data_IF_226072294188
#
_entry.id   IF_226072294188
#
_cell.length_a   1.000
_cell.length_b   1.000
_cell.length_c   1.000
_cell.angle_alpha   90.00
_cell.angle_beta   90.00
_cell.angle_gamma   90.00
#
_symmetry.space_group_name_H-M   'P 1'
#
loop_
_entity.id
_entity.type
_entity.pdbx_description
1 polymer ?
#
# COMPACT_ATOMS: atom_id res chain seq x y z
N UNK A 1 -31.12 -22.09 -20.48
CA UNK A 1 -31.66 -22.91 -19.16
C UNK A 1 -30.35 -23.97 -19.07
N UNK A 2 -29.16 -23.82 -19.22
CA UNK A 2 -28.31 -25.06 -18.69
C UNK A 2 -28.71 -25.07 -17.15
N UNK A 3 -28.74 -26.57 -17.07
CA UNK A 3 -29.45 -27.13 -16.06
C UNK A 3 -27.76 -27.24 -15.37
N UNK A 4 -27.68 -26.20 -14.09
CA UNK A 4 -26.38 -26.78 -13.13
C UNK A 4 -27.21 -28.20 -12.82
N UNK A 5 -25.74 -29.07 -12.97
CA UNK A 5 -25.84 -30.04 -12.09
C UNK A 5 -25.36 -30.40 -10.73
N UNK A 6 -26.79 -30.66 -10.00
CA UNK A 6 -27.04 -30.43 -8.49
C UNK A 6 -25.18 -31.30 -8.21
N UNK A 7 -24.86 -30.52 -7.89
CA UNK A 7 -23.48 -31.11 -7.50
C UNK A 7 -23.63 -31.61 -5.81
N UNK A 8 -23.12 -33.08 -5.68
CA UNK A 8 -23.23 -33.85 -4.01
C UNK A 8 -22.34 -32.98 -3.13
N UNK A 9 -22.83 -32.48 -2.26
CA UNK A 9 -22.03 -31.46 -1.12
C UNK A 9 -21.30 -32.56 -0.21
N UNK A 10 -20.06 -31.72 -0.14
CA UNK A 10 -18.70 -32.29 0.29
C UNK A 10 -19.09 -33.11 1.21
N UNK A 11 -19.77 -33.37 2.08
CA UNK A 11 -20.21 -33.58 3.58
C UNK A 11 -21.09 -35.17 3.61
N UNK A 12 -21.92 -35.53 2.28
CA UNK A 12 -22.23 -36.40 1.56
C UNK A 12 -21.55 -37.43 1.30
N UNK A 13 -20.45 -37.39 0.45
CA UNK A 13 -18.93 -37.76 -0.19
C UNK A 13 -18.68 -39.01 0.65
N UNK A 14 -18.67 -40.44 0.19
CA UNK A 14 -17.81 -41.58 1.08
C UNK A 14 -16.77 -40.72 1.98
N UNK A 15 -15.74 -40.42 1.61
CA UNK A 15 -14.23 -39.83 1.93
C UNK A 15 -14.45 -39.20 3.37
N UNK A 16 -15.89 -38.53 3.52
CA UNK A 16 -16.23 -37.72 4.65
C UNK A 16 -16.60 -38.73 5.51
N UNK A 17 -17.34 -39.69 5.57
CA UNK A 17 -17.73 -40.89 6.61
C UNK A 17 -16.97 -41.09 8.17
N UNK A 18 -15.65 -41.01 7.67
CA UNK A 18 -15.09 -40.91 8.67
C UNK A 18 -14.83 -39.84 10.37
N UNK A 19 -15.15 -38.86 9.37
CA UNK A 19 -15.21 -37.53 10.36
C UNK A 19 -16.57 -37.40 10.93
N UNK A 20 -16.30 -36.94 12.21
CA UNK A 20 -17.91 -36.88 13.41
C UNK A 20 -17.27 -35.33 13.38
N UNK A 21 -18.24 -34.37 12.55
CA UNK A 21 -18.37 -32.69 12.88
C UNK A 21 -18.33 -32.29 14.22
N UNK A 22 -17.66 -31.28 14.20
CA UNK A 22 -17.72 -30.58 16.20
C UNK A 22 -18.64 -29.32 15.81
N UNK A 23 -19.34 -29.35 16.14
CA UNK A 23 -20.32 -28.07 16.69
C UNK A 23 -19.73 -26.66 17.19
N UNK A 24 -20.36 -25.79 16.57
CA UNK A 24 -19.82 -24.44 17.35
C UNK A 24 -20.19 -24.37 18.72
N UNK A 25 -19.52 -24.00 20.08
CA UNK A 25 -19.99 -23.73 21.32
C UNK A 25 -19.70 -22.26 21.59
N UNK A 26 -21.10 -21.59 21.36
CA UNK A 26 -21.56 -20.42 21.89
C UNK A 26 -22.06 -20.13 22.88
N UNK A 27 -21.67 -20.91 24.17
CA UNK A 27 -22.17 -21.76 25.54
C UNK A 27 -23.89 -21.26 25.93
N UNK A 28 -23.92 -21.60 26.69
CA UNK A 28 -25.71 -21.81 27.33
C UNK A 28 -26.43 -20.40 26.88
N UNK A 29 -25.93 -19.22 26.64
CA UNK A 29 -26.40 -17.71 26.74
C UNK A 29 -25.60 -16.98 25.52
N UNK A 30 -25.42 -17.02 24.10
CA UNK A 30 -24.81 -15.90 23.24
C UNK A 30 -24.99 -14.96 23.27
N UNK A 31 -24.49 -14.14 22.86
CA UNK A 31 -24.25 -12.61 22.98
C UNK A 31 -24.50 -12.03 21.74
N UNK A 32 -24.22 -12.62 20.29
CA UNK A 32 -23.55 -12.33 19.26
C UNK A 32 -24.26 -13.82 18.08
N UNK A 33 -25.15 -14.35 18.75
CA UNK A 33 -25.32 -15.98 17.64
C UNK A 33 -25.79 -15.68 16.20
N UNK A 34 -25.34 -15.65 15.54
CA UNK A 34 -25.54 -15.65 13.94
C UNK A 34 -26.33 -16.80 13.38
N UNK A 35 -27.36 -16.43 12.79
CA UNK A 35 -28.56 -17.57 11.98
C UNK A 35 -27.36 -17.92 10.45
N UNK A 36 -26.79 -18.69 10.61
CA UNK A 36 -25.83 -19.49 9.81
C UNK A 36 -26.76 -20.14 8.52
N UNK A 37 -26.66 -20.30 7.56
CA UNK A 37 -27.18 -21.25 6.65
C UNK A 37 -26.72 -22.74 7.17
N UNK A 38 -27.48 -23.73 7.02
CA UNK A 38 -26.92 -25.16 7.10
C UNK A 38 -25.79 -25.55 6.53
N UNK A 39 -25.75 -25.08 5.37
CA UNK A 39 -24.32 -25.33 4.64
C UNK A 39 -23.11 -24.40 5.58
N UNK A 40 -23.17 -23.32 5.94
CA UNK A 40 -22.06 -22.73 6.40
C UNK A 40 -21.87 -23.74 7.93
N UNK A 41 -22.83 -23.65 8.36
CA UNK A 41 -23.09 -24.19 9.81
C UNK A 41 -22.11 -25.71 9.68
N UNK A 42 -22.08 -26.50 8.46
CA UNK A 42 -21.68 -27.60 8.49
C UNK A 42 -20.23 -27.99 8.19
N UNK A 43 -20.10 -27.39 7.45
CA UNK A 43 -18.73 -26.85 6.37
C UNK A 43 -17.72 -26.20 7.56
N UNK A 44 -18.29 -25.75 8.94
CA UNK A 44 -17.78 -25.15 10.09
C UNK A 44 -17.21 -26.36 10.79
N UNK A 45 -18.56 -27.28 10.89
CA UNK A 45 -18.66 -28.32 11.76
C UNK A 45 -17.40 -29.39 11.52
N UNK A 46 -17.19 -29.84 10.07
CA UNK A 46 -16.20 -30.63 9.66
C UNK A 46 -14.75 -29.52 9.49
N UNK A 47 -14.79 -28.41 9.53
CA UNK A 47 -13.69 -27.99 10.03
C UNK A 47 -13.10 -27.71 11.04
N UNK A 48 -13.67 -27.54 12.41
CA UNK A 48 -13.30 -28.03 13.60
C UNK A 48 -12.67 -29.56 13.73
N UNK A 49 -13.45 -30.33 13.34
CA UNK A 49 -12.95 -31.81 13.20
C UNK A 49 -11.57 -31.70 12.98
N UNK A 50 -11.75 -31.58 11.59
CA UNK A 50 -10.32 -31.57 10.96
C UNK A 50 -9.09 -30.94 11.21
N UNK A 51 -9.40 -29.71 11.68
CA UNK A 51 -8.32 -28.66 12.65
C UNK A 51 -7.67 -29.63 14.09
N UNK A 52 -8.68 -30.00 14.73
CA UNK A 52 -8.65 -30.61 15.86
C UNK A 52 -7.86 -31.82 16.06
N UNK A 53 -8.12 -32.41 14.73
CA UNK A 53 -7.41 -33.52 14.40
C UNK A 53 -5.97 -33.74 13.78
N UNK A 54 -5.64 -32.30 13.48
CA UNK A 54 -4.48 -31.59 12.76
C UNK A 54 -4.63 -32.44 11.65
N UNK A 55 -5.67 -32.79 10.97
CA UNK A 55 -5.66 -33.50 9.70
C UNK A 55 -4.68 -32.42 8.36
N UNK A 56 -3.49 -33.11 7.63
CA UNK A 56 -2.65 -32.98 7.10
C UNK A 56 -3.10 -33.47 5.55
N UNK A 57 -4.21 -33.31 4.67
CA UNK A 57 -4.70 -33.83 3.98
C UNK A 57 -5.34 -33.29 2.77
N UNK A 58 -5.11 -33.94 1.09
CA UNK A 58 -5.98 -33.29 0.70
C UNK A 58 -7.62 -32.67 0.80
N UNK A 59 -8.24 -33.90 1.54
CA UNK A 59 -9.59 -33.66 1.45
C UNK A 59 -9.37 -32.11 2.48
N UNK A 60 -8.99 -32.29 3.31
CA UNK A 60 -8.22 -30.73 4.28
C UNK A 60 -8.41 -29.75 3.63
N UNK A 61 -7.51 -29.89 2.57
CA UNK A 61 -7.16 -28.09 1.65
C UNK A 61 -8.38 -28.23 0.67
N UNK A 62 -8.75 -29.34 0.25
CA UNK A 62 -10.27 -28.77 -0.19
C UNK A 62 -11.13 -28.51 0.41
N UNK A 63 -11.54 -28.72 1.85
CA UNK A 63 -12.39 -28.18 2.80
C UNK A 63 -11.67 -26.53 2.72
N UNK A 64 -10.66 -26.50 3.06
CA UNK A 64 -10.56 -24.72 3.30
C UNK A 64 -10.61 -24.24 2.31
N UNK A 65 -11.14 -24.78 0.79
CA UNK A 65 -11.37 -23.43 -0.03
C UNK A 65 -12.85 -23.49 -0.01
N UNK A 66 -13.81 -24.49 -0.01
CA UNK A 66 -15.25 -23.98 -0.04
C UNK A 66 -15.39 -22.90 1.89
N UNK A 67 -14.84 -23.37 2.54
CA UNK A 67 -14.67 -22.49 3.84
C UNK A 67 -14.53 -20.79 3.32
N UNK A 68 -13.06 -20.92 2.80
CA UNK A 68 -13.06 -19.56 1.96
C UNK A 68 -13.71 -19.01 1.47
N UNK A 69 -14.21 -19.60 0.04
CA UNK A 69 -15.51 -19.58 -0.78
C UNK A 69 -16.69 -19.21 0.18
N UNK A 70 -17.22 -19.15 1.42
CA UNK A 70 -17.94 -19.38 2.69
C UNK A 70 -17.63 -17.90 3.23
N UNK A 71 -16.49 -17.67 3.49
CA UNK A 71 -16.28 -16.45 4.46
C UNK A 71 -15.10 -16.18 4.23
N UNK A 72 -14.24 -15.22 2.96
CA UNK A 72 -13.04 -15.03 3.03
C UNK A 72 -12.27 -14.11 4.03
N UNK A 73 -13.03 -13.65 5.14
CA UNK A 73 -12.37 -12.98 6.01
C UNK A 73 -11.88 -14.09 7.46
N UNK A 74 -11.83 -15.26 7.26
CA UNK A 74 -11.79 -16.32 7.83
C UNK A 74 -10.51 -16.75 8.34
N UNK A 75 -9.42 -15.75 8.89
CA UNK A 75 -8.11 -16.09 9.15
C UNK A 75 -7.38 -17.17 9.58
N UNK A 76 -8.10 -17.96 10.13
CA UNK A 76 -7.69 -19.21 11.21
C UNK A 76 -7.65 -19.85 9.56
N UNK A 77 -8.41 -20.07 9.04
CA UNK A 77 -8.68 -21.49 7.26
C UNK A 77 -7.38 -21.02 6.57
N UNK A 78 -7.05 -19.56 6.35
CA UNK A 78 -6.18 -18.94 5.81
C UNK A 78 -4.25 -19.90 6.02
N UNK A 79 -4.78 -19.80 7.53
CA UNK A 79 -3.52 -19.92 8.16
C UNK A 79 -2.77 -21.70 8.10
N UNK A 80 -4.78 -22.59 8.45
CA UNK A 80 -4.28 -23.62 8.40
C UNK A 80 -4.36 -24.31 6.63
N UNK A 81 -4.79 -23.58 5.52
CA UNK A 81 -4.55 -23.73 4.30
C UNK A 81 -2.88 -23.70 3.91
N UNK A 82 -2.40 -22.57 4.69
CA UNK A 82 -0.88 -22.19 4.58
C UNK A 82 -0.28 -23.42 5.17
N UNK A 83 -0.52 -24.07 5.98
CA UNK A 83 0.29 -25.12 7.03
C UNK A 83 -0.13 -26.47 6.35
N UNK A 84 -0.91 -26.43 5.06
CA UNK A 84 -1.36 -27.40 4.20
C UNK A 84 -0.46 -27.92 2.85
N UNK A 85 -0.58 -26.08 2.34
CA UNK A 85 0.09 -25.82 1.07
C UNK A 85 1.61 -26.58 1.65
N UNK A 86 2.39 -26.03 2.51
CA UNK A 86 3.68 -26.29 2.81
C UNK A 86 3.96 -27.88 3.06
N UNK A 87 3.06 -28.23 4.01
CA UNK A 87 3.00 -30.28 4.03
C UNK A 87 2.95 -30.96 3.15
N UNK A 88 1.74 -30.73 2.08
CA UNK A 88 1.95 -31.49 1.48
C UNK A 88 2.44 -31.16 -0.17
N UNK A 89 3.41 -30.59 -0.34
CA UNK A 89 4.63 -29.66 -0.84
C UNK A 89 3.72 -29.64 -2.88
N UNK A 90 2.46 -28.37 -2.45
CA UNK A 90 1.83 -28.07 -3.32
C UNK A 90 2.63 -27.19 -4.23
N UNK A 91 1.76 -27.19 -5.39
CA UNK A 91 2.60 -26.43 -6.41
C UNK A 91 1.85 -25.07 -5.97
N UNK A 92 2.61 -23.68 -5.90
CA UNK A 92 2.54 -22.89 -5.84
C UNK A 92 1.92 -21.80 -6.41
N UNK A 93 2.29 -22.01 -7.73
CA UNK A 93 1.68 -21.28 -9.33
C UNK A 93 0.10 -21.33 -9.20
N UNK A 94 -0.20 -23.17 -9.00
CA UNK A 94 -1.86 -22.94 -8.95
C UNK A 94 -2.58 -22.61 -7.91
N UNK A 95 -1.72 -22.28 -6.91
CA UNK A 95 -2.42 -21.04 -5.45
C UNK A 95 -2.45 -19.70 -6.13
N UNK A 96 -1.25 -19.07 -6.51
CA UNK A 96 -1.30 -18.15 -7.05
C UNK A 96 -2.50 -17.55 -8.01
N UNK A 97 -2.83 -18.40 -8.92
CA UNK A 97 -3.82 -18.39 -10.11
C UNK A 97 -5.25 -18.32 -9.39
N UNK A 98 -5.61 -19.16 -7.95
CA UNK A 98 -6.69 -19.48 -7.01
C UNK A 98 -6.77 -18.25 -6.53
N UNK A 99 -5.56 -17.42 -6.01
CA UNK A 99 -5.64 -16.71 -5.20
C UNK A 99 -5.68 -14.76 -6.34
N UNK A 100 -5.30 -15.13 -7.71
CA UNK A 100 -6.01 -14.29 -8.46
C UNK A 100 -7.38 -13.59 -8.49
N UNK A 101 -7.95 -15.00 -8.50
CA UNK A 101 -9.51 -14.66 -8.86
C UNK A 101 -9.85 -14.62 -7.48
N UNK A 102 -9.44 -15.05 -6.40
CA UNK A 102 -10.40 -14.49 -5.31
C UNK A 102 -10.04 -12.90 -5.21
N UNK A 103 -8.85 -12.16 -5.06
CA UNK A 103 -8.69 -10.88 -5.42
C UNK A 103 -9.64 -9.93 -6.53
N UNK A 104 -10.03 -10.49 -7.78
CA UNK A 104 -11.22 -9.97 -8.57
C UNK A 104 -12.50 -9.96 -7.60
N UNK A 105 -12.78 -11.12 -7.35
CA UNK A 105 -14.25 -11.14 -6.60
C UNK A 105 -13.82 -10.37 -4.90
N UNK A 106 -13.16 -10.25 -4.08
CA UNK A 106 -12.82 -9.67 -2.84
C UNK A 106 -11.50 -8.85 -2.62
N UNK A 107 -10.81 -7.88 -3.65
CA UNK A 107 -10.24 -7.22 -3.97
C UNK A 107 -9.75 -6.25 -2.24
N UNK A 108 -11.05 -6.13 -1.34
CA UNK A 108 -10.75 -5.58 0.07
C UNK A 108 -10.38 -6.18 1.05
N UNK A 109 -10.07 -7.68 0.86
CA UNK A 109 -9.99 -8.56 1.56
C UNK A 109 -8.24 -8.54 2.18
N UNK A 110 -8.42 -8.33 3.70
CA UNK A 110 -6.79 -8.46 4.39
C UNK A 110 -6.16 -9.69 4.35
N UNK A 111 -6.99 -10.76 4.33
CA UNK A 111 -6.43 -12.19 4.21
C UNK A 111 -5.86 -12.74 3.22
N UNK A 112 -6.40 -12.32 1.79
CA UNK A 112 -6.34 -12.78 0.53
C UNK A 112 -5.30 -12.10 -0.02
N UNK A 113 -4.80 -10.66 0.22
CA UNK A 113 -3.47 -10.25 -0.24
C UNK A 113 -2.74 -10.45 0.15
N UNK A 114 -2.57 -10.64 1.83
CA UNK A 114 -1.73 -11.43 2.77
C UNK A 114 -1.47 -13.06 2.50
N UNK A 115 -2.28 -13.63 2.24
CA UNK A 115 -1.94 -14.72 1.74
C UNK A 115 -1.04 -15.12 0.38
N UNK A 116 -1.75 -13.75 -0.69
CA UNK A 116 -0.61 -13.86 -1.80
C UNK A 116 0.63 -13.81 -1.52
N UNK A 117 1.04 -12.52 -0.61
CA UNK A 117 2.05 -12.18 0.17
C UNK A 117 3.24 -13.46 0.52
N UNK A 118 2.58 -14.12 1.22
CA UNK A 118 3.24 -15.40 2.05
C UNK A 118 3.46 -16.40 0.83
N UNK A 119 2.41 -16.64 -0.46
CA UNK A 119 2.81 -17.57 -1.42
C UNK A 119 3.53 -17.00 -2.02
N UNK A 120 3.67 -15.81 -2.40
CA UNK A 120 5.05 -15.29 -3.07
C UNK A 120 6.44 -14.85 -2.90
N UNK A 121 6.47 -14.82 -1.47
CA UNK A 121 7.50 -15.06 -0.01
C UNK A 121 8.19 -16.82 -1.15
N UNK A 122 7.14 -17.80 -0.19
CA UNK A 122 7.80 -18.68 -0.61
C UNK A 122 8.29 -19.51 -1.75
N UNK A 123 7.28 -19.30 -2.75
CA UNK A 123 8.13 -19.69 -4.21
C UNK A 123 9.16 -18.52 -4.22
N UNK A 124 9.52 -17.35 -4.01
CA UNK A 124 10.77 -16.94 -4.23
C UNK A 124 11.91 -17.42 -3.69
N UNK A 125 12.09 -17.85 -2.69
CA UNK A 125 12.83 -18.54 -1.67
C UNK A 125 12.90 -20.17 -2.83
N UNK A 126 11.96 -20.61 -3.22
CA UNK A 126 12.32 -21.86 -3.96
C UNK A 126 12.94 -21.61 -5.07
N UNK A 127 13.06 -20.39 -5.67
CA UNK A 127 13.50 -20.30 -7.25
C UNK A 127 15.39 -19.06 -7.09
N UNK A 128 15.34 -18.97 -5.66
CA UNK A 128 16.88 -18.95 -5.61
C UNK A 128 17.65 -20.04 -4.97
N UNK A 129 18.44 -20.58 -5.39
CA UNK A 129 19.20 -22.00 -5.36
C UNK A 129 19.86 -21.72 -3.63
N UNK A 130 19.81 -23.16 -3.22
CA UNK A 130 20.08 -23.27 -1.56
C UNK A 130 21.64 -22.85 -1.74
N UNK A 131 21.59 -22.52 -0.23
CA UNK A 131 23.08 -21.80 0.07
C UNK A 131 24.09 -23.07 -0.02
N UNK A 132 24.07 -24.03 -1.29
CA UNK A 132 24.65 -25.57 -0.64
C UNK A 132 25.32 -25.49 -2.01
N UNK A 133 25.94 -25.00 -2.70
CA UNK A 133 26.82 -25.18 -3.81
C UNK A 133 27.81 -23.86 -3.96
N UNK A 134 29.17 -23.88 -3.57
CA UNK A 134 30.19 -22.85 -3.26
C UNK A 134 30.37 -21.67 -2.22
N UNK A 135 30.85 -21.76 -1.54
CA UNK A 135 31.12 -21.07 -0.04
C UNK A 135 31.75 -19.85 -0.91
N UNK A 136 31.11 -18.90 -0.83
CA UNK A 136 31.64 -17.22 -0.40
C UNK A 136 31.29 -16.64 0.73
N UNK A 137 32.22 -16.66 1.94
CA UNK A 137 31.88 -16.16 3.63
C UNK A 137 30.97 -14.99 3.14
N UNK A 138 29.85 -15.39 3.71
CA UNK A 138 29.27 -13.36 4.31
C UNK A 138 28.76 -13.13 5.47
N UNK A 139 30.72 -12.70 6.13
CA UNK A 139 30.50 -12.59 7.09
C UNK A 139 30.08 -10.78 7.23
N UNK A 140 29.11 -10.82 8.30
CA UNK A 140 28.48 -9.70 9.12
C UNK A 140 27.00 -9.90 9.19
N UNK A 141 26.79 -10.40 9.61
CA UNK A 141 24.97 -10.82 10.59
C UNK A 141 25.42 -10.76 12.15
N UNK A 142 25.28 -9.30 12.63
CA UNK A 142 24.68 -9.16 14.32
C UNK A 142 23.10 -9.61 14.70
N UNK A 143 23.49 -10.79 15.64
CA UNK A 143 21.85 -11.08 16.06
C UNK A 143 21.17 -10.09 16.86
N UNK A 144 19.96 -9.31 16.03
CA UNK A 144 18.77 -9.01 16.54
C UNK A 144 17.54 -8.67 16.18
N UNK A 145 16.72 -8.98 16.81
CA UNK A 145 15.08 -9.07 15.72
C UNK A 145 15.29 -10.17 14.65
N UNK A 146 14.19 -11.02 14.64
CA UNK A 146 13.51 -11.86 13.99
C UNK A 146 12.94 -11.54 13.12
N UNK A 147 12.94 -10.94 11.93
CA UNK A 147 12.79 -10.72 10.38
C UNK A 147 13.62 -10.42 9.63
N UNK A 148 14.53 -11.34 9.63
CA UNK A 148 15.81 -11.05 8.60
C UNK A 148 14.72 -11.85 7.21
N UNK A 149 14.29 -11.07 6.28
CA UNK A 149 14.39 -11.51 4.57
C UNK A 149 15.11 -11.98 4.08
N UNK A 150 15.80 -13.09 4.03
CA UNK A 150 17.13 -12.92 3.15
C UNK A 150 16.82 -13.00 1.47
N UNK A 151 17.03 -11.70 1.16
CA UNK A 151 16.83 -11.16 0.17
C UNK A 151 18.48 -11.02 -0.59
N UNK A 152 18.18 -12.03 -1.19
CA UNK A 152 20.04 -12.08 -2.08
C UNK A 152 19.72 -10.79 -2.93
N UNK A 153 20.91 -10.33 -2.98
CA UNK A 153 20.91 -8.78 -4.37
C UNK A 153 20.67 -9.61 -5.83
N UNK A 154 19.76 -8.55 -5.96
CA UNK A 154 19.43 -8.75 -7.42
C UNK A 154 20.55 -8.84 -8.29
N UNK A 155 21.84 -8.17 -7.91
CA UNK A 155 22.94 -7.96 -8.81
C UNK A 155 23.56 -9.50 -8.95
N UNK A 156 23.64 -9.95 -7.50
CA UNK A 156 24.45 -11.09 -7.58
C UNK A 156 23.73 -12.47 -8.04
N UNK A 157 22.71 -12.54 -8.96
CA UNK A 157 21.76 -13.24 -8.89
C UNK A 157 22.25 -13.31 -10.51
N UNK A 158 22.50 -15.36 -10.64
CA UNK A 158 22.79 -15.52 -12.27
C UNK A 158 21.58 -15.16 -13.26
N UNK A 159 21.79 -15.01 -14.49
CA UNK A 159 21.30 -14.47 -15.28
C UNK A 159 19.56 -15.50 -15.57
N UNK A 160 19.52 -16.58 -15.12
CA UNK A 160 18.67 -17.45 -15.29
C UNK A 160 17.96 -16.95 -13.94
N UNK A 161 18.34 -16.98 -12.70
CA UNK A 161 17.68 -16.41 -11.42
C UNK A 161 17.28 -14.68 -11.68
N UNK A 162 17.98 -13.98 -12.68
CA UNK A 162 17.38 -12.71 -12.98
C UNK A 162 16.24 -12.74 -13.54
N UNK A 163 16.13 -13.80 -14.73
CA UNK A 163 14.80 -13.94 -15.69
C UNK A 163 13.89 -14.15 -14.91
N UNK A 164 13.93 -14.99 -13.95
CA UNK A 164 13.24 -15.92 -12.81
C UNK A 164 11.93 -14.56 -11.66
N UNK A 165 13.24 -13.50 -11.65
CA UNK A 165 12.72 -12.73 -10.82
C UNK A 165 11.86 -11.97 -10.97
N UNK A 166 12.23 -11.32 -12.29
CA UNK A 166 11.93 -10.02 -13.23
C UNK A 166 10.49 -10.51 -13.70
N UNK A 167 10.20 -11.83 -14.04
CA UNK A 167 9.24 -12.74 -14.50
C UNK A 167 8.11 -12.67 -13.07
N UNK A 168 8.34 -12.88 -12.02
CA UNK A 168 7.77 -13.11 -11.11
C UNK A 168 7.31 -11.31 -10.39
N UNK A 169 8.08 -10.33 -10.28
CA UNK A 169 7.98 -8.68 -10.28
C UNK A 169 6.89 -8.74 -10.70
N UNK A 170 7.21 -8.60 -12.51
CA UNK A 170 6.42 -8.48 -13.58
C UNK A 170 4.53 -8.81 -13.27
N UNK A 171 4.30 -10.37 -13.25
CA UNK A 171 2.86 -10.99 -12.87
C UNK A 171 2.40 -10.15 -11.79
N UNK A 172 3.48 -9.98 -10.70
CA UNK A 172 3.20 -9.69 -9.57
C UNK A 172 2.19 -7.81 -9.98
N UNK A 173 2.93 -7.16 -10.48
CA UNK A 173 2.76 -5.70 -11.06
C UNK A 173 1.73 -5.59 -11.70
N UNK A 174 1.27 -6.78 -12.43
CA UNK A 174 0.03 -6.72 -13.36
C UNK A 174 -1.22 -7.23 -13.12
N UNK A 175 -0.86 -8.36 -12.22
CA UNK A 175 -2.25 -8.14 -10.74
C UNK A 175 -2.57 -7.37 -10.21
N UNK A 176 -2.15 -6.05 -9.79
CA UNK A 176 -1.89 -5.30 -9.18
C UNK A 176 -2.20 -4.07 -10.20
N UNK A 177 -2.29 -3.79 -10.98
CA UNK A 177 -2.21 -3.03 -12.60
C UNK A 177 -4.16 -3.67 -12.61
N UNK A 178 -4.26 -4.38 -12.86
CA UNK A 178 -5.42 -4.82 -12.86
C UNK A 178 -6.36 -4.62 -11.78
N UNK A 179 -5.85 -4.89 -10.35
CA UNK A 179 -7.20 -4.33 -9.58
C UNK A 179 -6.93 -2.83 -9.46
N UNK A 180 -5.64 -2.20 -9.65
CA UNK A 180 -5.80 -0.59 -9.52
C UNK A 180 -6.48 0.13 -10.88
N UNK A 181 -7.01 -0.89 -12.10
CA UNK A 181 -7.59 -0.19 -12.97
C UNK A 181 -9.58 -0.18 -12.42
N UNK A 182 -9.44 -1.45 -12.15
CA UNK A 182 -11.08 -1.20 -11.41
C UNK A 182 -10.49 -0.03 -10.11
N UNK A 183 -9.75 -0.20 -9.51
CA UNK A 183 -10.08 0.76 -7.92
C UNK A 183 -8.88 1.48 -7.93
N UNK A 184 -8.10 2.26 -8.28
CA UNK A 184 -7.29 3.11 -8.71
C UNK A 184 -6.39 3.54 -7.17
N UNK A 185 -7.36 3.58 -5.96
CA UNK A 185 -7.25 3.68 -4.23
C UNK A 185 -7.37 2.46 -4.18
N UNK A 186 -7.29 1.23 -4.45
CA UNK A 186 -7.57 0.36 -3.55
C UNK A 186 -6.11 0.10 -2.94
N UNK A 187 -6.28 0.40 -1.21
CA UNK A 187 -5.04 0.51 -0.33
C UNK A 187 -4.42 -0.56 -0.15
N UNK A 188 -5.19 -1.69 -0.42
CA UNK A 188 -4.24 -3.22 -0.19
C UNK A 188 -3.73 -3.46 -1.08
N UNK A 189 -3.75 -3.35 -2.47
CA UNK A 189 -2.88 -3.38 -3.83
C UNK A 189 -1.90 -2.79 -4.07
N UNK A 190 -2.24 -0.77 -3.40
CA UNK A 190 -0.83 -0.44 -2.71
C UNK A 190 0.22 -0.52 -2.13
N UNK A 191 -0.65 -1.04 -0.97
CA UNK A 191 0.46 -1.74 0.50
C UNK A 191 1.13 -2.84 -0.33
N UNK A 192 0.33 -3.49 -1.32
CA UNK A 192 1.39 -4.75 -1.64
C UNK A 192 2.22 -4.41 -2.85
N UNK A 193 2.07 -3.78 -3.76
CA UNK A 193 2.82 -2.89 -4.44
C UNK A 193 4.03 -2.50 -4.06
N UNK A 194 4.39 -1.83 -2.61
CA UNK A 194 5.42 -1.20 -2.18
C UNK A 194 6.22 -2.52 -1.62
N UNK A 195 5.18 -3.58 -1.13
CA UNK A 195 5.87 -4.89 -0.77
C UNK A 195 6.44 -5.46 -1.81
N UNK A 196 5.98 -5.76 -2.60
CA UNK A 196 6.54 -6.51 -4.06
C UNK A 196 8.11 -5.61 -4.44
N UNK A 197 8.30 -3.97 -4.39
CA UNK A 197 9.47 -3.45 -4.86
C UNK A 197 10.24 -3.33 -3.58
N UNK A 198 9.99 -3.44 -2.69
CA UNK A 198 11.14 -3.43 -1.57
C UNK A 198 11.29 -5.02 -1.26
N UNK A 199 10.38 -5.99 -1.73
CA UNK A 199 10.79 -7.16 -1.27
C UNK A 199 12.18 -7.63 -1.94
N UNK A 200 11.76 -7.44 -3.55
CA UNK A 200 12.39 -7.67 -4.45
C UNK A 200 13.58 -6.83 -4.56
N UNK A 201 13.84 -6.02 -4.04
CA UNK A 201 14.91 -4.57 -3.77
C UNK A 201 15.15 -3.95 -5.22
N UNK A 202 16.09 -3.50 -5.75
CA UNK A 202 16.85 -2.76 -6.52
C UNK A 202 17.13 -3.97 -7.65
N UNK A 203 16.25 -3.47 -9.02
CA UNK A 203 16.10 -3.85 -10.04
C UNK A 203 15.58 -2.81 -10.84
N UNK A 204 15.07 -3.31 -12.53
CA UNK A 204 14.66 -2.31 -13.45
C UNK A 204 13.11 -1.74 -13.50
N UNK A 205 12.07 -2.49 -12.24
CA UNK A 205 11.10 -2.05 -12.31
C UNK A 205 10.66 -1.14 -11.08
N UNK A 206 12.03 -0.24 -10.39
CA UNK A 206 12.08 1.14 -10.29
C UNK A 206 11.43 2.13 -11.08
N UNK A 207 12.64 1.33 -12.18
CA UNK A 207 12.51 3.14 -13.18
C UNK A 207 10.98 3.33 -13.80
N UNK A 208 10.40 1.87 -14.18
CA UNK A 208 9.37 1.61 -14.93
C UNK A 208 8.07 2.02 -13.72
N UNK A 209 8.45 2.17 -12.26
CA UNK A 209 7.44 2.36 -11.82
C UNK A 209 7.05 4.11 -11.72
N UNK A 210 7.89 5.02 -11.74
CA UNK A 210 7.84 5.94 -12.02
C UNK A 210 7.35 6.92 -13.47
N UNK A 211 6.86 5.90 -14.54
CA UNK A 211 6.23 5.72 -15.77
C UNK A 211 5.07 5.17 -15.53
N UNK A 212 4.46 4.40 -14.66
CA UNK A 212 3.24 3.72 -14.46
C UNK A 212 2.28 4.67 -13.44
N UNK A 213 3.34 5.44 -12.53
CA UNK A 213 2.70 6.46 -11.54
C UNK A 213 2.74 7.58 -12.60
N UNK A 214 3.08 8.59 -14.22
CA UNK A 214 2.92 9.43 -14.92
C UNK A 214 1.71 9.02 -15.14
N UNK A 215 1.58 7.78 -15.57
CA UNK A 215 0.25 7.43 -16.65
C UNK A 215 -1.09 7.41 -15.82
N UNK A 216 -0.97 7.25 -14.51
CA UNK A 216 -1.99 7.24 -13.67
C UNK A 216 -2.42 8.22 -13.28
N UNK A 217 -1.56 9.84 -13.27
CA UNK A 217 -1.67 11.03 -12.63
C UNK A 217 -1.63 11.62 -13.59
N UNK A 218 -2.19 11.43 -14.91
CA UNK A 218 -1.94 12.11 -16.53
C UNK A 218 -3.72 11.31 -16.57
N UNK A 219 -4.01 10.40 -16.15
CA UNK A 219 -5.54 10.12 -16.13
C UNK A 219 -6.14 10.80 -14.77
N UNK A 220 -5.64 10.67 -13.62
CA UNK A 220 -6.36 11.50 -11.94
C UNK A 220 -5.52 12.07 -11.37
N UNK A 221 -4.98 13.49 -11.90
CA UNK A 221 -3.94 14.09 -11.01
C UNK A 221 -4.40 14.26 -9.81
N UNK A 222 -5.62 14.28 -9.53
CA UNK A 222 -6.12 13.99 -7.89
C UNK A 222 -5.93 12.65 -7.20
N UNK A 223 -5.19 11.31 -7.90
CA UNK A 223 -4.66 10.34 -7.12
C UNK A 223 -4.14 10.52 -5.98
N UNK A 224 -3.94 10.41 -4.80
CA UNK A 224 -3.44 10.77 -3.66
C UNK A 224 -2.66 9.41 -3.18
N UNK A 225 -3.17 8.25 -3.92
CA UNK A 225 -2.69 7.16 -3.89
C UNK A 225 -1.10 6.82 -4.74
N UNK A 226 -1.36 7.32 -6.22
CA UNK A 226 -0.11 7.13 -6.90
C UNK A 226 0.77 8.77 -6.27
N UNK A 227 0.11 9.45 -6.01
CA UNK A 227 1.05 11.22 -5.53
C UNK A 227 1.63 10.42 -4.18
N UNK A 228 1.31 9.73 -3.24
CA UNK A 228 2.08 8.66 -2.24
C UNK A 228 3.04 7.94 -3.10
N UNK A 229 2.45 6.98 -4.11
CA UNK A 229 3.83 6.20 -4.46
C UNK A 229 4.71 6.26 -5.00
N UNK A 230 4.66 7.92 -6.00
CA UNK A 230 5.53 9.03 -6.59
C UNK A 230 6.94 8.87 -5.12
N UNK A 231 6.13 9.48 -4.03
CA UNK A 231 6.84 9.57 -3.18
C UNK A 231 8.06 8.84 -2.18
N UNK A 232 7.48 7.41 -2.67
CA UNK A 232 7.75 6.37 -2.01
C UNK A 232 8.58 6.06 -2.31
N UNK A 233 8.30 5.58 -4.00
CA UNK A 233 9.54 5.63 -4.87
C UNK A 233 11.01 6.74 -4.81
N UNK A 234 10.89 7.83 -5.05
CA UNK A 234 12.13 8.76 -4.33
C UNK A 234 12.34 8.73 -3.09
N UNK A 235 11.84 8.13 -2.14
CA UNK A 235 12.29 8.72 -0.66
C UNK A 235 12.72 7.23 -0.50
N UNK A 236 12.39 5.73 -1.25
CA UNK A 236 12.28 4.20 -0.49
C UNK A 236 13.46 3.86 -1.44
N UNK A 237 12.92 3.97 -2.92
CA UNK A 237 14.13 3.70 -3.79
C UNK A 237 15.42 3.22 -3.86
N UNK A 238 16.20 2.93 -4.70
CA UNK A 238 17.44 2.49 -4.87
C UNK A 238 18.52 3.75 -4.89
N UNK A 239 18.00 4.44 -6.29
CA UNK A 239 18.43 5.54 -6.18
C UNK A 239 18.81 6.61 -4.86
N UNK A 240 19.73 6.94 -4.79
CA UNK A 240 19.97 8.90 -4.22
C UNK A 240 19.45 9.68 -4.20
N UNK A 241 18.94 10.45 -3.16
CA UNK A 241 18.13 12.02 -3.60
C UNK A 241 19.09 12.87 -4.16
N UNK A 242 19.45 12.37 -4.78
CA UNK A 242 20.36 13.95 -5.69
C UNK A 242 20.04 14.94 -5.74
N UNK A 243 20.59 16.20 -5.85
CA UNK A 243 19.87 17.72 -6.02
C UNK A 243 19.03 17.25 -7.62
N UNK A 244 19.75 16.84 -8.39
CA UNK A 244 19.16 16.61 -9.81
C UNK A 244 17.70 15.88 -9.73
N UNK A 245 17.11 15.11 -9.68
CA UNK A 245 16.18 14.21 -8.91
C UNK A 245 15.14 15.49 -7.74
N UNK A 246 15.53 16.14 -7.41
CA UNK A 246 14.96 16.90 -6.16
C UNK A 246 14.45 18.11 -7.30
N UNK A 247 15.37 18.41 -7.75
CA UNK A 247 14.50 19.99 -8.86
C UNK A 247 13.89 19.26 -10.10
N UNK A 248 13.99 17.86 -10.39
CA UNK A 248 13.04 17.42 -11.27
C UNK A 248 11.99 16.87 -10.61
N UNK A 249 11.68 16.86 -9.31
CA UNK A 249 10.36 16.47 -8.30
C UNK A 249 9.88 17.76 -8.14
N UNK A 250 10.49 19.12 -7.79
CA UNK A 250 9.80 19.81 -7.56
C UNK A 250 9.13 20.72 -9.17
N UNK A 251 10.18 20.33 -9.81
CA UNK A 251 9.85 21.06 -11.47
C UNK A 251 8.22 20.00 -11.91
N UNK A 252 8.27 19.30 -11.30
CA UNK A 252 7.11 17.80 -12.31
C UNK A 252 5.79 18.56 -10.80
N UNK A 253 6.14 19.02 -9.38
CA UNK A 253 4.92 19.09 -9.29
C UNK A 253 4.52 20.51 -9.29
N UNK A 254 5.39 21.61 -9.10
CA UNK A 254 4.74 22.75 -9.48
C UNK A 254 4.28 22.73 -10.86
N UNK A 255 4.29 22.00 -11.81
CA UNK A 255 4.14 21.42 -13.16
C UNK A 255 2.30 21.35 -12.73
N UNK A 256 2.01 20.28 -12.18
CA UNK A 256 0.72 19.66 -12.27
C UNK A 256 -0.20 20.65 -11.26
N UNK A 257 0.57 21.53 -10.05
CA UNK A 257 0.07 22.50 -9.54
C UNK A 257 -0.51 23.51 -10.06
N UNK A 258 -0.03 24.16 -11.32
CA UNK A 258 -0.09 24.86 -12.33
C UNK A 258 -1.59 24.86 -12.73
N UNK A 259 -1.69 23.32 -13.60
CA UNK A 259 -2.93 22.96 -13.77
C UNK A 259 -4.15 22.61 -13.20
N UNK A 260 -3.67 22.63 -12.14
CA UNK A 260 -5.03 22.38 -11.01
C UNK A 260 -4.59 22.89 -9.57
N UNK A 261 -4.72 24.36 -9.23
CA UNK A 261 -4.42 25.14 -8.35
C UNK A 261 -4.74 24.56 -7.10
N UNK A 262 -6.27 24.28 -7.02
CA UNK A 262 -7.00 23.87 -5.93
C UNK A 262 -6.89 21.93 -5.63
N UNK A 263 -6.01 21.43 -6.31
CA UNK A 263 -5.66 19.96 -5.84
C UNK A 263 -4.64 19.68 -5.03
N UNK A 264 -5.05 19.92 -3.93
CA UNK A 264 -4.09 18.94 -2.69
C UNK A 264 -2.90 18.26 -2.64
N UNK A 265 -3.08 17.49 -3.47
CA UNK A 265 -2.16 16.43 -3.61
C UNK A 265 -0.85 16.50 -3.75
N UNK A 266 -0.63 17.19 -5.37
CA UNK A 266 0.43 18.13 -5.64
C UNK A 266 1.42 18.56 -4.37
N UNK A 267 0.36 19.82 -3.77
CA UNK A 267 0.86 20.60 -3.01
C UNK A 267 1.63 19.70 -1.71
N UNK A 268 0.94 18.71 -1.15
CA UNK A 268 1.40 17.53 -0.22
C UNK A 268 2.97 17.11 -0.64
N UNK A 269 2.87 16.45 -1.32
CA UNK A 269 4.76 16.36 -2.20
C UNK A 269 5.08 17.06 -2.63
N UNK A 270 4.76 18.31 -3.28
CA UNK A 270 6.45 19.33 -2.91
C UNK A 270 6.78 19.10 -1.71
N UNK A 271 5.27 19.74 -1.05
CA UNK A 271 6.31 20.15 0.76
C UNK A 271 6.71 18.72 0.77
N UNK A 272 6.59 17.38 0.59
CA UNK A 272 7.15 16.40 1.34
C UNK A 272 8.39 16.02 0.78
N UNK A 273 8.64 16.56 -0.44
CA UNK A 273 9.84 16.79 -1.50
C UNK A 273 10.99 17.81 -0.79
N UNK A 274 10.94 18.83 -0.33
CA UNK A 274 11.77 19.95 -0.19
C UNK A 274 12.09 19.47 1.34
N UNK A 275 11.45 18.58 1.89
CA UNK A 275 11.74 18.29 3.30
C UNK A 275 12.35 16.82 3.57
N UNK A 276 11.92 16.05 2.41
CA UNK A 276 12.72 15.41 2.69
C UNK A 276 14.54 15.20 2.33
N UNK A 277 13.98 16.67 1.12
CA UNK A 277 15.73 16.55 0.62
C UNK A 277 16.21 18.16 1.91
N UNK A 278 15.75 18.34 2.77
CA UNK A 278 15.94 19.18 3.93
C UNK A 278 15.79 20.91 3.23
N UNK A 279 15.42 21.21 2.13
CA UNK A 279 15.66 22.32 1.38
C UNK A 279 14.05 23.27 2.25
N UNK A 280 14.67 24.29 2.23
CA UNK A 280 13.40 26.16 2.34
C UNK A 280 12.22 25.77 1.78
N UNK A 281 11.46 25.44 2.38
CA UNK A 281 10.04 26.31 1.87
C UNK A 281 10.21 27.38 1.24
N UNK A 282 10.89 28.65 1.71
CA UNK A 282 10.68 29.93 0.85
C UNK A 282 11.51 30.17 -0.08
N UNK A 283 12.02 28.82 -0.44
CA UNK A 283 12.33 28.38 -2.02
C UNK A 283 11.63 28.26 -3.33
N UNK A 284 10.12 28.25 -3.13
CA UNK A 284 9.54 27.78 -4.10
C UNK A 284 8.21 29.40 -3.92
N UNK A 285 8.88 30.44 -3.00
CA UNK A 285 7.93 31.90 -2.45
C UNK A 285 7.72 32.52 -3.78
N UNK A 286 8.79 32.35 -4.86
CA UNK A 286 8.71 32.98 -6.15
C UNK A 286 6.73 32.31 -7.02
N UNK A 287 7.46 31.50 -7.21
CA UNK A 287 6.36 30.13 -7.55
C UNK A 287 5.07 30.55 -7.18
N UNK A 288 4.55 30.65 -5.46
CA UNK A 288 3.45 30.56 -5.11
C UNK A 288 2.85 32.43 -5.49
N UNK A 289 3.73 33.22 -5.25
CA UNK A 289 3.78 35.00 -5.54
C UNK A 289 2.87 34.93 -7.16
N UNK A 290 3.81 33.87 -8.31
CA UNK A 290 3.51 33.91 -9.80
C UNK A 290 1.75 33.38 -9.96
N UNK A 291 2.03 32.28 -9.09
CA UNK A 291 0.57 32.05 -9.01
C UNK A 291 -0.52 32.52 -8.77
N UNK A 292 -0.18 33.10 -7.22
CA UNK A 292 -1.40 33.93 -6.70
C UNK A 292 -2.05 35.36 -8.22
N UNK A 293 -1.01 35.55 -8.84
CA UNK A 293 -1.58 36.41 -10.14
C UNK A 293 -2.53 36.36 -11.06
N UNK A 294 -2.82 34.94 -10.74
CA UNK A 294 -3.43 33.92 -11.82
C UNK A 294 -5.02 34.05 -10.65
N UNK A 295 -6.29 34.05 -12.04
CA UNK A 295 -7.33 34.55 -11.11
C UNK A 295 -8.34 32.96 -10.72
N UNK A 296 -7.88 31.63 -11.51
CA UNK A 296 -7.64 30.50 -10.97
C UNK A 296 -7.12 30.14 -9.75
N UNK A 297 -6.03 30.71 -9.05
CA UNK A 297 -5.27 30.06 -8.26
C UNK A 297 -5.53 30.63 -6.87
N UNK A 298 -6.04 32.05 -6.72
CA UNK A 298 -6.47 33.10 -5.97
C UNK A 298 -7.57 32.41 -4.89
N UNK A 299 -8.08 31.31 -5.13
CA UNK A 299 -9.21 31.15 -4.68
C UNK A 299 -8.13 29.43 -4.00
N UNK A 300 -7.30 29.26 -4.38
CA UNK A 300 -6.76 27.82 -4.05
C UNK A 300 -6.39 27.59 -2.18
N UNK A 301 -7.25 27.03 -1.65
CA UNK A 301 -7.02 27.17 0.06
C UNK A 301 -5.16 26.62 0.20
N UNK A 302 -4.57 25.68 -0.78
CA UNK A 302 -3.24 25.00 -0.61
C UNK A 302 -2.43 26.31 -0.60
N UNK A 303 -2.81 26.98 -1.77
CA UNK A 303 -1.89 27.92 -2.19
C UNK A 303 -1.69 28.90 -1.08
N UNK A 304 -2.56 29.83 -0.58
CA UNK A 304 -2.91 30.22 0.83
C UNK A 304 -2.11 29.53 1.76
N UNK A 305 -2.21 28.47 1.92
CA UNK A 305 -1.55 27.78 3.38
C UNK A 305 0.02 27.80 3.15
N UNK A 306 -0.04 27.69 1.47
CA UNK A 306 1.41 27.60 1.87
C UNK A 306 2.41 28.87 1.95
N UNK A 307 1.87 29.70 1.53
CA UNK A 307 2.24 31.15 1.35
C UNK A 307 2.47 31.44 2.70
N UNK A 308 1.51 31.68 3.69
CA UNK A 308 1.32 31.65 5.35
C UNK A 308 2.62 31.20 5.83
N UNK A 309 2.57 29.40 5.34
CA UNK A 309 3.99 28.93 6.25
C UNK A 309 5.19 29.31 5.53
N UNK A 310 5.42 29.79 4.19
CA UNK A 310 6.86 30.64 3.63
C UNK A 310 6.96 31.96 4.68
N UNK A 311 5.91 32.73 4.77
CA UNK A 311 5.90 34.11 5.20
C UNK A 311 6.67 34.18 6.74
N UNK A 312 5.83 33.12 7.48
CA UNK A 312 6.05 32.95 8.43
C UNK A 312 7.61 32.02 9.27
N UNK A 313 7.58 31.48 8.19
CA UNK A 313 9.37 30.58 8.62
C UNK A 313 10.11 32.35 7.92
N UNK A 314 9.69 33.14 7.15
CA UNK A 314 11.00 34.37 6.85
C UNK A 314 10.96 35.13 8.19
N UNK A 315 9.68 35.78 8.51
CA UNK A 315 9.06 35.94 9.51
C UNK A 315 9.77 35.95 10.76
N UNK A 316 10.26 34.46 11.27
CA UNK A 316 11.28 33.82 11.87
C UNK A 316 12.20 33.60 11.86
N UNK A 317 13.10 33.36 11.12
CA UNK A 317 14.25 33.61 10.37
C UNK A 317 15.08 35.25 10.42
N UNK A 318 13.75 35.68 9.86
CA UNK A 318 15.27 37.23 8.83
C UNK A 318 14.73 38.13 9.70
N UNK A 319 13.27 38.14 10.98
CA UNK A 319 13.10 39.03 11.52
C UNK A 319 12.44 40.21 10.79
N UNK A 320 11.73 39.95 9.70
CA UNK A 320 11.02 41.12 8.86
C UNK A 320 9.70 41.20 9.29
N UNK A 321 9.19 42.34 9.60
CA UNK A 321 7.57 42.80 10.16
C UNK A 321 6.96 42.89 8.62
N UNK A 322 7.32 42.97 7.13
CA UNK A 322 6.56 42.81 5.87
C UNK A 322 6.08 41.04 5.87
N UNK A 323 7.10 40.47 5.85
CA UNK A 323 6.90 38.86 5.93
C UNK A 323 5.58 38.24 6.93
N UNK A 324 5.41 39.38 8.32
CA UNK A 324 4.87 38.92 9.60
C UNK A 324 3.60 39.16 9.17
N UNK A 325 2.83 40.02 7.96
CA UNK A 325 2.06 41.12 8.15
C UNK A 325 1.27 40.38 7.08
N UNK A 326 1.94 39.93 6.24
CA UNK A 326 1.66 38.86 4.56
C UNK A 326 1.03 37.57 5.10
N UNK A 327 1.98 36.85 6.63
CA UNK A 327 1.25 35.63 6.83
C UNK A 327 0.16 36.12 7.33
N UNK A 328 -0.30 36.81 8.34
CA UNK A 328 -1.77 37.97 8.94
C UNK A 328 -2.45 37.39 7.87
N UNK A 329 -2.29 38.34 6.73
CA UNK A 329 -3.22 38.47 5.49
C UNK A 329 -3.58 37.08 4.90
N UNK A 330 -2.47 36.43 4.69
CA UNK A 330 -2.80 34.94 4.34
C UNK A 330 -3.86 34.10 5.02
N UNK A 331 -3.07 34.40 6.42
CA UNK A 331 -4.22 33.25 7.64
C UNK A 331 -6.29 34.38 7.71
N UNK A 332 -6.27 35.36 7.14
CA UNK A 332 -7.36 36.10 7.05
C UNK A 332 -8.48 35.91 6.20
N UNK A 333 -7.49 35.47 4.89
CA UNK A 333 -7.97 35.02 3.56
C UNK A 333 -8.75 33.65 3.89
N UNK A 334 -7.46 32.80 4.27
CA UNK A 334 -7.92 31.45 4.50
C UNK A 334 -9.34 31.85 5.47
N UNK A 335 -9.19 32.20 6.72
CA UNK A 335 -10.17 32.03 7.62
C UNK A 335 -11.67 32.58 7.33
N UNK A 336 -11.17 33.78 6.54
CA UNK A 336 -13.18 34.52 6.37
C UNK A 336 -13.16 34.22 4.61
N UNK A 337 -12.28 33.55 3.53
CA UNK A 337 -12.96 33.67 2.30
C UNK A 337 -12.62 32.11 1.52
N UNK A 338 -11.39 31.37 2.10
CA UNK A 338 -10.63 30.74 0.96
C UNK A 338 -11.28 29.06 1.46
N UNK A 339 -11.16 28.97 2.68
CA UNK A 339 -10.93 28.10 3.92
C UNK A 339 -11.89 27.95 5.21
N UNK A 340 -13.24 27.88 4.60
CA UNK A 340 -14.10 28.56 5.82
C UNK A 340 -14.59 27.28 7.36
N UNK A 341 -14.39 26.39 6.68
CA UNK A 341 -14.48 25.39 7.25
C UNK A 341 -13.57 25.02 8.35
N UNK A 342 -12.10 25.77 8.18
CA UNK A 342 -11.32 25.47 9.13
C UNK A 342 -10.58 26.87 9.21
N UNK A 343 -12.10 27.79 9.47
CA UNK A 343 -11.51 28.98 10.02
C UNK A 343 -11.26 29.29 11.37
N UNK A 344 -11.65 28.57 12.41
CA UNK A 344 -11.40 28.61 13.76
C UNK A 344 -9.22 27.78 13.94
N UNK A 345 -9.50 26.82 12.95
CA UNK A 345 -7.71 26.31 12.81
C UNK A 345 -6.94 27.52 12.50
N UNK A 346 -7.58 28.26 10.95
CA UNK A 346 -6.59 29.92 10.62
C UNK A 346 -6.66 30.87 11.65
N UNK A 347 -7.67 31.66 12.40
CA UNK A 347 -7.68 31.75 13.50
C UNK A 347 -6.76 31.76 14.44
N UNK A 348 -6.42 29.98 14.83
CA UNK A 348 -5.63 29.87 15.99
C UNK A 348 -4.33 30.25 15.22
N UNK A 349 -4.31 29.39 13.79
CA UNK A 349 -2.81 30.10 13.30
C UNK A 349 -2.37 31.33 13.52
N UNK A 350 -3.47 32.77 13.35
CA UNK A 350 -2.82 33.79 13.39
C UNK A 350 -2.56 34.19 14.31
N UNK A 351 -2.92 33.79 15.33
CA UNK A 351 -2.82 34.05 16.74
C UNK A 351 -1.70 33.41 17.25
N UNK A 352 -1.04 32.72 17.14
CA UNK A 352 0.25 32.28 16.84
C UNK A 352 1.70 33.01 16.09
N UNK A 353 1.04 33.56 15.42
CA UNK A 353 2.42 35.04 14.81
C UNK A 353 2.48 35.89 15.43
N UNK A 354 1.50 36.35 16.96
CA UNK A 354 2.09 37.31 17.18
C UNK A 354 3.04 36.69 18.72
N UNK A 355 3.34 35.66 18.51
CA UNK A 355 4.71 35.03 19.23
C UNK A 355 6.09 35.41 18.73
N UNK A 356 6.08 35.88 17.58
CA UNK A 356 7.40 36.24 16.98
C UNK A 356 7.71 37.74 16.95
N UNK A 357 8.72 37.50 17.94
CA UNK A 357 9.82 38.43 18.40
C UNK A 357 10.51 39.45 17.40
N UNK A 358 9.95 40.48 16.63
CA UNK A 358 10.64 41.56 15.75
C UNK A 358 11.79 41.97 16.00
N UNK A 359 12.97 42.25 15.57
CA UNK A 359 13.80 42.94 15.76
C UNK A 359 13.09 44.75 16.14
N UNK A 360 13.23 45.46 16.27
CA UNK A 360 12.74 47.30 16.93
C UNK A 360 13.39 47.64 15.83
#
# INVERSE_FOLDING_TARGET
MEYEEETVPFYEKPEWSDVVPIPQDDGPNPLVPIAYTKEYSTTMDYFRAITRAQEQSERALELTEIVIGLSPSHYTVWHYRQNLLKALNKDLNKELEWVRNMIEEHPKSYQIWHHRQVVVEHNSIQLLPHPSDNSASLTGISTSDATTTLTIPYQVLDENQKQTVRDTVRLELEVIAETLLEDSKNHHAWSYRQWVLSHFGPGPWWEEELEYIDDLLTVDVRNNSAWNQRFFVISQGPSVLSEDIVDREVAYAKKKIERTPSNESPWTYLAGVLNKAKRPLPEIKEFCEDLLALPRANFSPHLHSTLLDIYEQEAKEQKRAESLERAKEEAIMLAEKVDTIRSKYWNWRKSQLKSIILEA
#
